data_IF_780665781359
#
_entry.id   IF_780665781359
#
_cell.length_a   1.000
_cell.length_b   1.000
_cell.length_c   1.000
_cell.angle_alpha   90.00
_cell.angle_beta   90.00
_cell.angle_gamma   90.00
#
_symmetry.space_group_name_H-M   'P 1'
#
loop_
_entity.id
_entity.type
_entity.pdbx_description
1 polymer ?
#
# COMPACT_ATOMS: atom_id res chain seq x y z
N UNK A 1 21.99 19.15 -7.02
CA UNK A 1 20.58 18.44 -7.51
C UNK A 1 19.92 19.22 -8.25
N UNK A 2 19.25 19.28 -9.34
CA UNK A 2 18.20 19.72 -10.30
C UNK A 2 16.82 19.30 -9.30
N UNK A 3 15.83 20.42 -9.54
CA UNK A 3 14.47 20.15 -9.09
C UNK A 3 13.50 18.63 -9.64
N UNK A 4 13.80 18.50 -11.14
CA UNK A 4 12.94 17.40 -11.03
C UNK A 4 13.91 15.78 -10.63
N UNK A 5 14.91 15.43 -10.71
CA UNK A 5 15.84 14.35 -9.80
C UNK A 5 15.28 14.58 -8.24
N UNK A 6 15.14 15.72 -7.73
CA UNK A 6 14.91 15.94 -6.48
C UNK A 6 13.14 15.18 -6.35
N UNK A 7 12.82 15.46 -7.32
CA UNK A 7 10.87 15.14 -7.20
C UNK A 7 10.61 13.93 -7.18
N UNK A 8 11.65 13.20 -8.13
CA UNK A 8 11.50 11.41 -8.43
C UNK A 8 11.83 11.03 -7.46
N UNK A 9 12.93 11.76 -6.70
CA UNK A 9 13.36 10.78 -5.36
C UNK A 9 12.44 10.77 -4.61
N UNK A 10 12.33 12.09 -4.09
CA UNK A 10 11.06 11.96 -3.03
C UNK A 10 9.26 11.00 -3.40
N UNK A 11 9.34 10.57 -4.70
CA UNK A 11 7.91 10.57 -5.30
C UNK A 11 8.50 8.57 -4.85
N UNK A 12 9.54 7.86 -5.45
CA UNK A 12 9.93 7.07 -5.11
C UNK A 12 10.01 6.37 -3.63
N UNK A 13 10.67 7.74 -3.02
CA UNK A 13 10.54 7.12 -1.44
C UNK A 13 9.48 6.96 -0.93
N UNK A 14 8.53 8.65 -1.10
CA UNK A 14 7.24 8.04 -0.69
C UNK A 14 6.44 6.82 -1.40
N UNK A 15 6.66 5.76 -2.47
CA UNK A 15 6.15 4.53 -3.05
C UNK A 15 6.77 3.77 -2.53
N UNK A 16 8.11 3.13 -1.91
CA UNK A 16 8.33 2.58 -0.98
C UNK A 16 8.11 2.86 0.35
N UNK A 17 7.69 4.22 0.88
CA UNK A 17 7.39 4.00 2.30
C UNK A 17 5.82 3.37 2.55
N UNK A 18 5.43 3.38 1.00
CA UNK A 18 3.76 3.61 1.14
C UNK A 18 3.49 1.81 0.96
N UNK A 19 4.77 0.91 -0.25
CA UNK A 19 4.80 -0.18 -0.24
C UNK A 19 5.09 -1.21 1.23
N UNK A 20 6.14 -0.44 1.82
CA UNK A 20 6.49 -0.80 3.25
C UNK A 20 5.58 -0.84 4.21
N UNK A 21 4.38 0.03 4.47
CA UNK A 21 3.58 0.87 5.26
C UNK A 21 1.93 -0.86 5.00
N UNK A 22 1.95 -0.66 3.86
CA UNK A 22 0.88 -1.87 3.36
C UNK A 22 1.65 -3.39 3.92
N UNK A 23 2.99 -3.58 3.51
CA UNK A 23 3.33 -4.99 3.67
C UNK A 23 3.36 -5.06 5.71
N UNK A 24 4.07 -4.05 5.72
CA UNK A 24 4.43 -3.98 7.53
C UNK A 24 2.77 -4.37 8.11
N UNK A 25 1.46 -3.30 7.62
CA UNK A 25 0.12 -3.23 8.31
C UNK A 25 -0.72 -4.56 8.10
N UNK A 26 -0.19 -5.36 6.48
CA UNK A 26 -1.27 -6.67 6.27
C UNK A 26 -0.07 -8.02 7.14
N UNK A 27 0.82 -7.89 7.40
CA UNK A 27 1.99 -8.51 8.34
C UNK A 27 1.65 -8.56 10.05
N UNK A 28 1.39 -7.54 10.12
CA UNK A 28 0.86 -7.12 11.80
C UNK A 28 -0.39 -6.95 11.79
N UNK A 29 -1.26 -7.20 11.28
CA UNK A 29 -3.29 -7.56 11.06
C UNK A 29 -2.98 -9.07 11.50
N UNK A 30 -4.41 -9.11 11.07
CA UNK A 30 -4.94 -10.64 11.39
C UNK A 30 -4.59 -11.52 10.23
N UNK A 31 -4.22 -11.19 9.12
CA UNK A 31 -3.09 -12.49 7.91
C UNK A 31 -2.44 -12.78 8.13
N UNK A 32 -1.52 -11.60 9.36
CA UNK A 32 0.25 -12.61 9.57
C UNK A 32 -0.01 -12.48 11.27
N UNK A 33 0.80 -11.91 11.93
CA UNK A 33 0.91 -12.38 13.23
C UNK A 33 -0.07 -11.61 14.28
N UNK A 34 -0.86 -10.81 13.85
CA UNK A 34 -2.32 -10.34 14.71
C UNK A 34 -1.72 -9.37 15.59
N UNK A 35 -0.64 -8.68 15.53
CA UNK A 35 -0.84 -7.49 16.68
C UNK A 35 -1.80 -6.37 17.04
N UNK A 36 -2.37 -6.47 15.33
CA UNK A 36 -3.63 -5.05 14.80
C UNK A 36 -5.06 -6.01 15.30
N UNK A 37 -5.57 -6.25 16.19
CA UNK A 37 -6.95 -6.26 16.45
C UNK A 37 -7.96 -5.39 16.31
N UNK A 38 -8.84 -5.98 15.24
CA UNK A 38 -9.83 -4.92 14.32
C UNK A 38 -11.39 -5.58 15.12
N UNK A 39 -12.12 -4.77 16.02
CA UNK A 39 -13.24 -4.85 16.52
C UNK A 39 -14.63 -5.05 15.66
N UNK A 40 -14.14 -6.12 14.60
CA UNK A 40 -15.38 -6.45 13.27
C UNK A 40 -16.45 -7.27 13.52
N UNK A 41 -17.36 -7.64 12.87
CA UNK A 41 -17.81 -8.34 12.72
C UNK A 41 -17.16 -9.90 12.03
N UNK A 42 -17.04 -11.46 12.19
CA UNK A 42 -16.55 -12.42 11.53
C UNK A 42 -16.68 -12.11 10.41
N UNK A 43 -17.69 -11.84 9.88
CA UNK A 43 -17.69 -11.51 7.95
C UNK A 43 -16.99 -10.43 7.52
N UNK A 44 -16.61 -9.49 8.30
CA UNK A 44 -15.99 -8.24 7.88
C UNK A 44 -14.10 -8.55 8.41
N UNK A 45 -13.94 -8.89 9.36
CA UNK A 45 -12.80 -10.22 9.36
C UNK A 45 -12.00 -10.91 8.17
N UNK A 46 -12.96 -11.81 7.57
CA UNK A 46 -12.93 -12.64 6.73
C UNK A 46 -12.19 -11.77 5.67
N UNK A 47 -12.92 -10.87 5.32
CA UNK A 47 -12.83 -9.64 4.62
C UNK A 47 -11.82 -8.93 4.39
N UNK A 48 -11.13 -8.53 5.23
CA UNK A 48 -9.46 -8.09 5.82
C UNK A 48 -8.66 -8.59 5.79
N UNK A 49 -8.87 -10.08 5.84
CA UNK A 49 -7.68 -11.00 5.60
C UNK A 49 -7.55 -11.22 4.45
N UNK A 50 -8.66 -11.37 3.35
CA UNK A 50 -9.20 -11.29 2.25
C UNK A 50 -7.93 -10.10 1.30
N UNK A 51 -8.36 -9.00 1.83
CA UNK A 51 -7.49 -7.98 1.30
C UNK A 51 -6.16 -7.47 2.03
N UNK A 52 -5.49 -7.81 3.10
CA UNK A 52 -4.51 -8.21 3.80
C UNK A 52 -3.22 -8.84 2.77
N UNK A 53 -3.96 -10.03 2.71
CA UNK A 53 -3.33 -11.31 1.31
C UNK A 53 -3.49 -10.24 -0.32
N UNK A 54 -3.96 -9.57 -0.98
CA UNK A 54 -4.22 -8.78 -1.71
C UNK A 54 -3.18 -8.13 -1.82
N UNK A 55 -2.97 -7.13 -0.81
CA UNK A 55 -1.84 -5.93 -0.47
C UNK A 55 -0.97 -6.54 -0.20
N UNK A 56 -0.52 -7.42 0.45
CA UNK A 56 0.64 -7.82 0.50
C UNK A 56 1.69 -8.97 -1.02
N UNK A 57 0.29 -9.83 -1.46
CA UNK A 57 0.59 -10.29 -2.56
C UNK A 57 0.81 -10.02 -4.19
N UNK A 58 0.12 -8.60 -4.06
CA UNK A 58 0.14 -7.42 -5.26
C UNK A 58 0.22 -6.10 -5.24
N UNK A 59 -0.59 -5.27 -4.16
CA UNK A 59 -0.55 -4.05 -4.42
C UNK A 59 1.14 -3.89 -4.08
N UNK A 60 1.53 -4.05 -2.73
CA UNK A 60 2.95 -3.90 -2.03
C UNK A 60 4.13 -4.34 -3.26
N UNK A 61 4.19 -4.90 -4.00
CA UNK A 61 4.82 -5.11 -5.08
C UNK A 61 4.63 -4.55 -6.15
N UNK A 62 3.98 -4.08 -6.25
CA UNK A 62 3.30 -3.27 -7.69
C UNK A 62 3.84 -1.85 -7.28
N UNK A 63 3.59 -1.20 -5.62
CA UNK A 63 4.15 -0.32 -5.59
C UNK A 63 5.48 0.04 -5.87
N UNK A 64 6.24 -1.14 -5.04
CA UNK A 64 7.70 -0.94 -4.98
C UNK A 64 8.25 -1.10 -6.25
N UNK A 65 7.31 -1.96 -7.49
CA UNK A 65 7.71 -1.54 -8.76
C UNK A 65 7.70 -0.25 -9.09
N UNK A 66 6.50 0.08 -8.95
CA UNK A 66 6.17 1.29 -9.38
C UNK A 66 7.24 2.91 -9.03
N UNK A 67 8.15 2.65 -7.89
CA UNK A 67 8.49 3.36 -7.14
C UNK A 67 10.42 2.84 -7.65
N UNK A 68 10.80 1.76 -8.00
CA UNK A 68 11.65 1.57 -9.21
C UNK A 68 11.64 2.21 -10.51
N UNK A 69 10.65 1.97 -11.41
CA UNK A 69 9.95 2.60 -12.20
C UNK A 69 10.27 4.25 -12.18
N UNK A 70 10.16 4.91 -11.51
CA UNK A 70 9.80 6.37 -11.26
C UNK A 70 11.55 6.63 -11.18
N UNK A 71 12.27 5.85 -10.56
CA UNK A 71 13.78 5.98 -10.34
C UNK A 71 14.58 6.00 -11.40
N UNK A 72 13.95 5.22 -11.87
CA UNK A 72 14.35 5.16 -13.55
C UNK A 72 14.19 5.87 -14.23
N UNK A 73 13.01 6.84 -14.29
CA UNK A 73 12.46 7.67 -15.16
C UNK A 73 11.58 7.03 -15.71
N UNK A 74 11.35 5.79 -16.16
CA UNK A 74 10.30 5.51 -16.87
C UNK A 74 8.77 6.45 -17.41
N UNK A 75 8.35 6.46 -17.95
CA UNK A 75 7.30 6.82 -18.53
C UNK A 75 6.02 6.15 -17.93
N UNK A 76 6.36 4.42 -17.56
CA UNK A 76 4.95 3.84 -16.98
C UNK A 76 5.03 4.53 -15.53
N UNK A 77 5.75 4.86 -14.67
CA UNK A 77 5.44 4.64 -13.46
C UNK A 77 4.25 5.40 -12.41
N UNK A 78 4.29 6.70 -13.29
CA UNK A 78 2.94 7.48 -12.65
C UNK A 78 1.65 6.41 -12.65
N UNK A 79 1.09 5.91 -14.21
CA UNK A 79 0.63 5.21 -14.34
C UNK A 79 0.23 4.11 -13.15
N UNK A 80 1.16 2.92 -12.87
CA UNK A 80 1.83 2.05 -11.92
C UNK A 80 1.26 2.62 -10.72
N UNK A 81 1.54 3.66 -10.48
CA UNK A 81 1.81 4.32 -9.14
C UNK A 81 -0.20 4.44 -8.53
N UNK A 82 -0.76 4.68 -9.90
CA UNK A 82 -2.33 5.58 -9.26
C UNK A 82 -2.98 4.45 -9.13
N UNK A 83 -3.33 2.90 -9.37
CA UNK A 83 -3.87 1.31 -8.79
C UNK A 83 -3.22 1.94 -6.66
N UNK A 84 -2.06 1.31 -6.84
CA UNK A 84 -1.83 1.12 -5.25
C UNK A 84 -2.51 2.46 -4.32
N UNK A 85 -1.94 3.36 -4.86
CA UNK A 85 -2.26 5.09 -3.74
C UNK A 85 -3.99 5.05 -3.67
N UNK A 86 -4.86 5.04 -5.14
CA UNK A 86 -5.86 4.64 -4.58
C UNK A 86 -6.57 3.22 -3.72
N UNK A 87 -5.79 2.61 -3.62
CA UNK A 87 -6.18 1.23 -2.37
C UNK A 87 -5.80 1.57 -1.55
N UNK A 88 -4.51 2.47 -0.78
CA UNK A 88 -3.92 2.86 0.00
C UNK A 88 -4.83 3.53 0.85
N UNK A 89 -5.58 4.61 0.25
CA UNK A 89 -6.60 5.80 0.36
C UNK A 89 -7.85 5.00 0.72
N UNK A 90 -8.23 3.82 0.39
CA UNK A 90 -9.40 3.24 0.78
C UNK A 90 -9.21 2.35 1.40
N UNK A 91 -8.17 1.62 2.01
CA UNK A 91 -7.95 0.86 2.86
C UNK A 91 -7.62 1.89 4.54
N UNK A 92 -7.34 3.01 4.59
CA UNK A 92 -7.01 4.04 4.97
C UNK A 92 -8.75 4.59 5.75
N UNK A 93 -9.26 4.33 4.63
CA UNK A 93 -10.94 5.15 5.39
C UNK A 93 -11.48 3.64 5.99
N UNK A 94 -11.26 2.37 5.29
CA UNK A 94 -11.90 1.13 5.82
C UNK A 94 -11.61 0.62 7.03
N UNK A 95 -10.01 1.10 7.76
CA UNK A 95 -9.68 0.82 8.76
C UNK A 95 -9.62 1.95 10.22
N UNK A 96 -9.79 2.92 9.85
CA UNK A 96 -10.31 4.34 10.41
C UNK A 96 -11.84 4.24 11.61
N UNK A 97 -12.23 4.40 9.53
CA UNK A 97 -13.82 4.70 9.96
C UNK A 97 -14.45 2.97 10.22
N UNK A 98 -14.29 2.01 10.02
CA UNK A 98 -14.89 0.86 9.77
C UNK A 98 -15.67 1.10 9.07
N UNK A 99 -16.79 -0.47 8.51
CA UNK A 99 -17.85 -0.48 7.17
C UNK A 99 -18.87 0.61 8.49
N UNK A 100 -19.85 1.33 7.94
CA UNK A 100 -21.45 1.81 7.91
C UNK A 100 -21.99 0.26 8.13
#
# INVERSE_FOLDING_TARGET
MNHDERARRLNAAGLLALAAGLAANSLLGPLGIGVIDYHFSDSLTNQTIGLDAVSLGLVAPVTAGAAFLTLRGHAAAPALAVGPAFFATYMLVQYVVGPA
#
